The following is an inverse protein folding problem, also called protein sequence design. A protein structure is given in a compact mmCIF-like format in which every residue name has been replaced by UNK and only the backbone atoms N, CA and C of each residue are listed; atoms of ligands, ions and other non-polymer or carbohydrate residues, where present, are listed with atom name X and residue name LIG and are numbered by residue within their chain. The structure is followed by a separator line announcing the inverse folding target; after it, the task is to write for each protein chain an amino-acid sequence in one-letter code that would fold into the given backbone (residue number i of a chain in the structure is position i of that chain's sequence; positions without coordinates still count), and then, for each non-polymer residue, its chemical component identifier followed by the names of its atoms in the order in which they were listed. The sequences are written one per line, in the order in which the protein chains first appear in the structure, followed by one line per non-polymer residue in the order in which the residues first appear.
data_IF_512254726702
#
_entry.id   IF_512254726702
#
_cell.length_a   1.000
_cell.length_b   1.000
_cell.length_c   1.000
_cell.angle_alpha   90.00
_cell.angle_beta   90.00
_cell.angle_gamma   90.00
#
_symmetry.space_group_name_H-M   'P 1'
#
loop_
_entity.id
_entity.type
_entity.pdbx_description
1 polymer ?
#
# COMPACT_ATOMS: atom_id res chain seq x y z
N UNK A 1 8.97 -3.70 26.84
CA UNK A 1 8.55 -3.53 25.03
C UNK A 1 9.13 -4.26 24.41
N UNK A 2 8.32 -4.84 23.49
CA UNK A 2 8.64 -5.93 22.66
C UNK A 2 8.96 -5.04 21.27
N UNK A 3 10.79 -5.53 21.10
CA UNK A 3 11.14 -4.18 20.00
C UNK A 3 10.81 -4.90 18.80
N UNK A 4 10.15 -6.33 18.29
CA UNK A 4 9.97 -6.68 17.04
C UNK A 4 8.78 -6.16 16.47
N UNK A 5 8.30 -4.86 17.03
CA UNK A 5 7.52 -4.11 16.40
C UNK A 5 7.27 -3.24 15.70
N UNK A 6 9.05 -2.49 15.85
CA UNK A 6 9.36 -1.92 15.06
C UNK A 6 10.15 -2.71 13.85
N UNK A 7 9.26 -2.64 12.83
CA UNK A 7 9.59 -2.83 11.24
C UNK A 7 10.18 -2.07 10.55
N UNK A 8 10.02 -2.15 9.25
CA UNK A 8 10.80 -1.50 8.03
C UNK A 8 10.38 -0.27 7.48
N UNK A 9 8.54 -0.32 7.79
CA UNK A 9 7.72 0.41 6.89
C UNK A 9 6.77 1.93 8.36
N UNK A 10 6.40 0.84 9.13
CA UNK A 10 5.66 0.69 9.89
C UNK A 10 6.20 0.29 11.81
N UNK A 11 5.51 1.06 12.89
CA UNK A 11 5.47 -0.01 13.51
C UNK A 11 4.02 -1.09 14.00
N UNK A 12 4.24 -1.97 13.78
CA UNK A 12 3.14 -3.59 14.03
C UNK A 12 3.14 -4.62 14.56
N UNK A 13 2.55 -4.47 15.66
CA UNK A 13 2.56 -5.41 16.82
C UNK A 13 0.88 -6.37 17.06
N UNK A 14 0.90 -7.83 17.77
CA UNK A 14 -0.11 -8.22 18.15
C UNK A 14 -0.70 -7.23 19.61
N UNK A 15 -1.98 -7.19 19.60
CA UNK A 15 -2.74 -6.39 21.03
C UNK A 15 -3.13 -7.35 21.93
N UNK A 16 -2.73 -7.45 23.07
CA UNK A 16 -2.26 -7.03 23.74
C UNK A 16 -0.71 -7.61 24.00
N UNK A 17 -0.27 -8.32 23.30
CA UNK A 17 0.85 -9.35 23.39
C UNK A 17 2.26 -8.71 23.42
N UNK A 18 1.98 -8.14 22.30
CA UNK A 18 3.74 -7.42 22.05
C UNK A 18 3.69 -5.78 21.56
N UNK A 19 1.83 -5.35 21.60
CA UNK A 19 1.86 -3.78 20.75
C UNK A 19 0.98 -3.76 22.08
N UNK A 20 0.71 -2.82 23.31
CA UNK A 20 -0.45 -2.47 24.11
C UNK A 20 0.19 -1.18 24.71
N UNK A 21 -1.17 -0.54 25.80
CA UNK A 21 -1.24 0.81 25.29
C UNK A 21 0.52 1.35 26.21
N UNK A 22 1.31 0.79 27.52
CA UNK A 22 2.25 0.94 27.88
C UNK A 22 3.11 1.24 26.58
N UNK A 23 3.12 0.69 25.62
CA UNK A 23 4.41 0.34 24.46
C UNK A 23 3.55 1.71 23.67
N UNK A 24 2.27 2.20 23.46
CA UNK A 24 1.77 3.23 22.43
C UNK A 24 2.19 4.60 23.50
N UNK A 25 1.52 4.77 24.73
CA UNK A 25 2.19 6.11 25.52
C UNK A 25 3.87 6.08 25.09
N UNK A 26 4.57 5.33 25.27
CA UNK A 26 6.12 5.43 25.77
C UNK A 26 6.55 5.81 23.61
N UNK A 27 5.72 5.43 22.83
CA UNK A 27 6.16 5.60 21.25
C UNK A 27 5.76 6.83 21.54
N UNK A 28 4.15 7.33 22.19
CA UNK A 28 3.75 9.21 21.73
C UNK A 28 5.00 10.15 22.55
N UNK A 29 5.76 9.94 23.73
CA UNK A 29 6.64 10.77 24.66
C UNK A 29 7.56 10.90 23.37
N UNK A 30 8.20 9.74 22.97
CA UNK A 30 9.55 9.70 22.26
C UNK A 30 9.11 10.74 20.70
N UNK A 31 8.10 10.01 20.54
CA UNK A 31 7.68 10.17 18.79
C UNK A 31 7.68 11.41 18.75
N UNK A 32 6.73 12.51 19.91
CA UNK A 32 6.20 13.73 20.42
C UNK A 32 7.08 14.83 20.31
N UNK A 33 8.40 14.62 20.85
CA UNK A 33 9.79 14.88 20.97
C UNK A 33 10.20 15.25 19.49
N UNK A 34 10.01 14.65 18.90
CA UNK A 34 10.57 14.25 17.29
C UNK A 34 9.83 15.46 16.51
N UNK A 35 8.57 15.14 16.67
CA UNK A 35 7.76 15.92 15.93
C UNK A 35 7.39 17.76 16.06
N UNK A 36 8.21 17.52 17.39
CA UNK A 36 7.86 18.65 18.26
C UNK A 36 9.13 19.63 17.65
N UNK A 37 9.85 19.07 16.92
CA UNK A 37 10.84 19.72 16.32
C UNK A 37 10.45 20.79 14.97
N UNK A 38 9.68 20.10 14.12
CA UNK A 38 8.74 20.42 13.23
C UNK A 38 7.84 21.12 13.17
N UNK A 39 6.80 20.99 14.24
CA UNK A 39 5.44 21.31 14.70
C UNK A 39 5.45 20.74 15.79
N UNK A 40 4.24 21.85 15.95
CA UNK A 40 3.28 21.48 17.58
C UNK A 40 2.32 20.89 17.78
N UNK A 41 1.89 19.91 16.49
CA UNK A 41 0.81 19.76 16.58
C UNK A 41 0.90 18.31 15.79
N UNK A 42 -0.55 17.20 15.81
CA UNK A 42 -0.23 15.92 15.10
C UNK A 42 -1.80 15.40 14.76
N UNK A 43 -1.75 15.16 13.57
CA UNK A 43 -3.37 14.78 13.57
C UNK A 43 -3.16 12.86 14.00
N UNK A 44 -4.52 12.72 14.70
CA UNK A 44 -4.25 10.82 14.93
C UNK A 44 -5.43 10.46 14.93
N UNK A 45 -5.50 9.32 13.31
CA UNK A 45 -7.00 8.70 13.22
C UNK A 45 -6.52 6.98 13.57
N UNK A 46 -7.82 6.33 13.18
CA UNK A 46 -7.39 4.58 13.59
C UNK A 46 -8.46 3.87 12.78
N UNK A 47 -8.36 3.36 12.37
CA UNK A 47 -9.49 1.90 11.31
C UNK A 47 -10.16 1.44 12.57
N UNK A 48 -10.87 0.27 11.87
CA UNK A 48 -12.39 -0.32 12.43
C UNK A 48 -11.71 -1.61 13.31
N UNK A 49 -10.65 -1.74 14.09
CA UNK A 49 -9.94 -2.58 14.76
C UNK A 49 -10.56 -2.32 16.18
N UNK A 50 -10.76 -3.02 17.31
CA UNK A 50 -11.70 -2.22 18.31
C UNK A 50 -10.64 -2.12 19.07
N UNK A 51 -9.52 -2.36 19.09
CA UNK A 51 -8.30 -1.78 19.73
C UNK A 51 -7.70 -0.67 19.91
N UNK A 52 -8.22 0.09 18.58
CA UNK A 52 -8.03 1.30 17.97
C UNK A 52 -7.96 2.16 18.96
N UNK A 53 -9.21 2.59 19.53
CA UNK A 53 -9.62 3.85 20.72
C UNK A 53 -8.86 3.46 22.08
N UNK A 54 -7.92 2.11 22.74
CA UNK A 54 -7.10 2.70 23.58
C UNK A 54 -5.63 2.83 23.57
N UNK A 55 -5.36 2.65 22.21
CA UNK A 55 -3.95 2.56 21.41
C UNK A 55 -3.98 4.24 20.92
N UNK A 56 -5.16 5.01 20.69
CA UNK A 56 -5.33 5.73 20.64
C UNK A 56 -5.24 7.32 21.71
N UNK A 57 -5.91 6.20 22.83
CA UNK A 57 -6.00 7.25 24.01
C UNK A 57 -4.69 7.46 24.69
N UNK A 58 -4.13 6.17 24.62
CA UNK A 58 -2.52 6.14 25.53
C UNK A 58 -1.28 6.63 24.26
N UNK A 59 -1.35 6.28 23.02
CA UNK A 59 -0.56 7.47 22.09
C UNK A 59 -0.92 9.04 22.27
N UNK A 60 -1.84 9.42 22.72
CA UNK A 60 -2.54 10.72 22.37
C UNK A 60 -1.49 11.50 23.63
N UNK A 61 -2.09 10.93 24.95
CA UNK A 61 -1.28 11.02 26.25
C UNK A 61 0.20 11.16 26.11
N UNK A 62 0.76 10.04 25.41
CA UNK A 62 2.36 10.11 25.57
C UNK A 62 2.67 11.52 24.34
N UNK A 63 2.15 11.82 23.43
CA UNK A 63 2.71 13.12 22.77
C UNK A 63 2.33 14.12 23.68
N UNK A 64 1.08 14.12 23.90
CA UNK A 64 0.54 15.80 24.86
C UNK A 64 1.29 15.75 26.07
N UNK A 65 2.22 14.63 26.61
CA UNK A 65 3.34 14.79 27.98
C UNK A 65 4.46 15.22 27.36
N UNK A 66 4.96 15.10 25.68
CA UNK A 66 6.24 15.88 25.20
C UNK A 66 5.71 16.96 24.22
N UNK A 67 4.26 17.54 25.10
CA UNK A 67 3.60 19.51 24.24
C UNK A 67 3.15 19.60 23.33
N UNK A 68 2.69 18.31 22.61
CA UNK A 68 2.17 18.57 21.06
C UNK A 68 1.06 18.85 21.15
N UNK A 69 0.16 19.10 20.68
CA UNK A 69 -1.61 19.63 20.70
C UNK A 69 -2.10 18.19 19.72
N UNK A 70 -2.56 17.22 20.37
CA UNK A 70 -2.97 16.05 19.73
C UNK A 70 -4.57 16.53 18.62
N UNK A 71 -4.93 16.75 17.51
CA UNK A 71 -6.15 16.24 17.01
C UNK A 71 -6.47 14.91 16.41
N UNK A 72 -7.93 14.89 17.34
CA UNK A 72 -8.73 13.42 16.78
C UNK A 72 -9.34 13.82 15.51
N UNK A 73 -8.98 12.82 14.85
CA UNK A 73 -9.35 12.39 13.14
C UNK A 73 -10.86 11.26 13.45
N UNK A 74 -10.73 10.55 14.47
CA UNK A 74 -11.66 9.88 15.16
C UNK A 74 -11.60 8.67 14.05
N UNK A 75 -12.16 7.83 13.44
CA UNK A 75 -12.82 6.74 12.14
C UNK A 75 -12.33 6.86 11.10
N UNK A 76 -11.23 6.67 10.50
CA UNK A 76 -11.39 6.82 9.32
C UNK A 76 -10.17 5.84 8.08
N UNK A 77 -10.41 6.12 6.90
CA UNK A 77 -9.28 5.77 6.04
C UNK A 77 -7.90 5.89 5.80
N UNK A 78 -6.73 5.43 6.04
CA UNK A 78 -5.61 5.87 6.32
C UNK A 78 -5.18 7.13 5.31
N UNK A 79 -5.85 6.92 3.91
CA UNK A 79 -5.22 8.19 3.08
C UNK A 79 -5.75 9.57 3.14
N UNK A 80 -6.90 9.45 4.50
CA UNK A 80 -7.56 10.69 4.96
C UNK A 80 -6.64 11.25 5.78
N UNK A 81 -5.89 10.22 6.86
CA UNK A 81 -4.62 10.61 7.68
C UNK A 81 -3.54 11.44 7.04
N UNK A 82 -3.56 10.96 5.62
CA UNK A 82 -2.23 11.55 4.62
C UNK A 82 -2.66 12.81 4.41
N UNK A 83 -3.98 12.70 3.50
CA UNK A 83 -4.87 14.01 3.29
C UNK A 83 -5.02 15.54 4.08
N UNK A 84 -4.83 15.20 5.68
CA UNK A 84 -4.63 15.66 6.63
C UNK A 84 -3.45 16.62 6.59
N UNK A 85 -2.54 15.60 6.85
CA UNK A 85 -0.99 16.06 7.03
C UNK A 85 -0.40 17.21 5.70
N UNK A 86 -1.08 16.99 4.25
CA UNK A 86 -0.78 17.28 3.09
C UNK A 86 -1.64 18.52 2.57
N UNK A 87 -2.91 18.57 2.99
CA UNK A 87 -3.58 19.51 2.61
C UNK A 87 -4.37 20.80 3.65
N UNK A 88 -4.09 20.15 4.99
CA UNK A 88 -4.54 20.75 6.53
C UNK A 88 -6.00 20.41 6.22
N UNK A 89 -6.55 21.33 7.24
CA UNK A 89 -8.10 20.70 7.76
C UNK A 89 -8.57 22.01 8.26
N UNK A 90 -9.69 22.07 7.68
CA UNK A 90 -10.48 23.69 8.15
C UNK A 90 -9.69 24.96 8.78
N UNK A 91 -8.35 24.94 8.02
CA UNK A 91 -7.64 26.20 8.45
C UNK A 91 -6.70 25.78 9.17
N UNK A 92 -6.37 24.12 10.16
CA UNK A 92 -5.68 23.56 10.77
C UNK A 92 -4.36 23.23 9.80
N UNK A 93 -3.41 23.82 9.68
CA UNK A 93 -1.73 23.30 9.05
C UNK A 93 -1.55 22.52 10.14
N UNK A 94 -0.66 21.12 9.76
CA UNK A 94 -0.47 20.54 10.89
C UNK A 94 0.41 19.63 9.54
N UNK A 95 1.62 19.00 9.24
CA UNK A 95 2.48 18.45 8.45
C UNK A 95 2.59 17.24 9.28
N UNK A 96 2.48 16.75 10.18
CA UNK A 96 2.07 15.76 11.00
C UNK A 96 0.91 15.01 11.05
N UNK A 97 1.23 13.24 10.60
CA UNK A 97 0.10 12.51 11.44
C UNK A 97 0.32 11.25 11.47
N UNK A 98 -0.70 10.55 12.49
CA UNK A 98 -0.56 9.17 12.45
C UNK A 98 -1.84 8.28 12.40
N UNK A 99 -1.36 7.54 11.84
CA UNK A 99 -2.18 6.18 11.71
C UNK A 99 -2.48 5.00 12.33
N UNK A 100 -3.34 4.95 13.25
CA UNK A 100 -2.99 3.99 13.96
C UNK A 100 -3.70 2.56 13.28
N UNK A 101 -3.13 1.59 12.61
CA UNK A 101 -4.13 0.35 11.70
C UNK A 101 -3.41 -0.98 11.90
N UNK A 102 -4.04 -1.61 11.62
CA UNK A 102 -3.01 -2.81 11.26
C UNK A 102 -3.21 -3.47 9.36
N UNK A 103 -3.78 -2.71 8.81
CA UNK A 103 -4.10 -2.62 7.37
C UNK A 103 -4.49 -3.94 7.10
N UNK A 104 -4.24 -4.35 6.26
CA UNK A 104 -3.99 -6.49 5.92
C UNK A 104 -4.31 -6.87 6.42
N UNK A 105 -3.65 -7.27 8.00
CA UNK A 105 -2.99 -7.88 8.74
C UNK A 105 -4.19 -8.28 9.60
N UNK A 106 -4.00 -9.74 10.33
CA UNK A 106 -5.10 -10.63 11.20
C UNK A 106 -6.04 -9.60 12.26
N UNK A 107 -6.68 -9.73 12.53
CA UNK A 107 -7.78 -8.78 13.21
C UNK A 107 -7.23 -8.19 14.74
N UNK A 108 -5.70 -9.07 15.36
CA UNK A 108 -5.30 -8.99 16.31
C UNK A 108 -4.54 -8.80 15.97
N UNK A 109 -3.77 -8.00 15.22
CA UNK A 109 -3.00 -7.02 14.51
C UNK A 109 -3.33 -5.19 15.05
N UNK A 110 -2.13 -4.57 15.62
CA UNK A 110 -2.69 -3.41 15.31
C UNK A 110 -1.29 -2.62 15.14
N UNK A 111 -1.32 -0.72 14.88
CA UNK A 111 0.53 -0.42 14.72
C UNK A 111 0.32 0.89 14.14
N UNK A 112 1.28 1.85 14.03
CA UNK A 112 1.30 2.79 13.37
C UNK A 112 1.88 3.10 12.06
N UNK A 113 1.16 3.82 11.21
CA UNK A 113 1.81 4.69 10.28
C UNK A 113 1.63 6.27 10.64
N UNK A 114 3.54 6.48 10.42
CA UNK A 114 3.91 7.82 10.80
C UNK A 114 4.07 8.98 9.56
N UNK A 115 3.54 9.84 9.37
CA UNK A 115 3.79 11.12 8.69
C UNK A 115 4.60 12.25 9.51
N UNK A 116 5.60 12.40 9.14
CA UNK A 116 6.25 13.40 9.62
C UNK A 116 7.14 14.69 8.88
N UNK A 117 6.60 15.56 9.02
CA UNK A 117 6.55 16.89 8.12
C UNK A 117 6.17 16.37 6.40
N UNK A 118 5.26 15.69 6.32
CA UNK A 118 4.87 15.15 5.19
C UNK A 118 5.72 14.30 4.62
N UNK A 119 6.18 13.54 5.10
CA UNK A 119 7.38 12.31 4.69
C UNK A 119 6.83 11.34 5.57
N UNK A 120 6.95 10.09 4.78
CA UNK A 120 6.94 8.51 5.89
C UNK A 120 8.24 8.82 6.92
N UNK A 121 7.69 8.30 7.99
CA UNK A 121 8.95 8.04 9.27
C UNK A 121 8.94 6.86 8.85
N UNK A 122 9.96 6.06 8.60
CA UNK A 122 10.17 4.58 8.03
C UNK A 122 11.68 4.21 8.28
N UNK A 123 12.34 3.04 8.31
CA UNK A 123 13.39 2.48 8.03
C UNK A 123 14.28 2.92 9.20
N UNK A 124 15.88 3.63 8.97
CA UNK A 124 16.37 4.14 10.11
C UNK A 124 15.47 5.08 11.08
N UNK A 125 14.73 5.73 10.69
CA UNK A 125 14.09 6.50 11.57
C UNK A 125 13.24 5.97 12.38
N UNK A 126 12.91 4.56 12.21
CA UNK A 126 11.70 3.59 13.28
C UNK A 126 13.21 2.61 13.80
N UNK A 127 14.03 2.86 13.71
CA UNK A 127 15.00 1.99 14.23
C UNK A 127 15.78 3.36 15.09
N UNK A 128 15.85 4.02 15.27
CA UNK A 128 16.62 5.79 15.60
C UNK A 128 15.32 5.69 16.87
N UNK A 129 14.45 5.48 16.68
CA UNK A 129 12.70 5.43 17.87
C UNK A 129 13.37 4.66 18.55
N UNK A 130 13.36 3.36 17.98
CA UNK A 130 13.04 1.75 18.68
C UNK A 130 14.34 1.91 19.72
N UNK A 131 15.70 2.41 19.23
CA UNK A 131 17.23 2.18 20.41
C UNK A 131 17.00 3.53 21.08
N UNK A 132 15.94 4.15 21.43
CA UNK A 132 15.84 5.12 21.84
C UNK A 132 14.88 5.15 23.29
N UNK A 133 13.82 4.49 22.85
CA UNK A 133 12.84 3.76 23.81
C UNK A 133 13.35 2.51 24.20
N UNK A 134 14.41 1.34 24.14
CA UNK A 134 15.14 0.87 24.87
C UNK A 134 16.02 1.20 25.87
N UNK A 135 15.98 2.43 25.89
CA UNK A 135 16.94 3.26 27.34
C UNK A 135 15.93 4.38 27.73
N UNK A 136 14.97 4.62 27.19
CA UNK A 136 13.47 4.90 28.19
C UNK A 136 12.86 4.39 28.98
N UNK A 137 12.70 4.93 30.27
CA UNK A 137 11.37 4.44 31.11
C UNK A 137 10.29 5.43 31.41
N UNK A 138 9.21 5.39 30.82
CA UNK A 138 8.24 6.33 30.62
C UNK A 138 7.06 5.55 31.68
N UNK A 139 6.91 6.65 32.53
CA UNK A 139 5.18 6.24 33.40
C UNK A 139 4.13 6.35 32.94
N UNK A 140 2.90 5.92 32.64
CA UNK A 140 1.59 6.04 31.96
C UNK A 140 0.95 7.69 32.54
N UNK A 141 0.88 8.82 32.05
CA UNK A 141 -0.04 9.76 32.23
C UNK A 141 -1.43 9.41 31.77
N UNK A 142 -2.48 10.24 31.98
CA UNK A 142 -3.56 10.02 31.62
C UNK A 142 -3.58 11.06 30.86
N UNK A 143 -4.32 11.73 29.54
CA UNK A 143 -4.48 12.91 28.86
C UNK A 143 -4.64 13.83 29.66
N UNK A 144 -3.72 14.95 29.09
CA UNK A 144 -3.92 16.45 29.98
C UNK A 144 -5.33 16.95 29.41
N UNK A 145 -5.46 16.63 28.02
CA UNK A 145 -6.83 17.43 27.58
C UNK A 145 -7.54 16.46 26.76
N UNK A 146 -8.64 16.24 26.27
CA UNK A 146 -9.37 15.57 25.46
C UNK A 146 -9.18 16.40 24.32
N UNK A 147 -8.27 15.26 23.01
CA UNK A 147 -8.27 15.80 21.36
C UNK A 147 -9.11 16.43 20.78
N UNK A 148 -8.51 17.37 20.29
CA UNK A 148 -10.20 18.25 19.31
C UNK A 148 -10.39 17.41 18.41
N UNK A 149 -11.56 16.81 18.23
CA UNK A 149 -12.36 16.57 16.85
C UNK A 149 -12.17 17.33 15.75
N UNK A 150 -11.50 16.82 14.53
CA UNK A 150 -11.69 17.36 13.37
C UNK A 150 -12.06 16.17 12.12
N UNK A 151 -13.14 17.52 11.83
CA UNK A 151 -13.78 16.38 10.37
C UNK A 151 -13.20 16.53 9.25
N UNK A 152 -11.66 15.36 8.86
CA UNK A 152 -10.92 15.35 7.62
C UNK A 152 -11.62 14.36 6.98
N UNK A 153 -12.67 13.49 7.36
CA UNK A 153 -13.39 12.81 6.54
C UNK A 153 -14.32 13.82 5.34
N UNK A 154 -15.05 14.39 6.27
CA UNK A 154 -15.84 15.91 5.15
C UNK A 154 -14.63 16.19 4.61
N UNK A 155 -13.95 17.14 4.70
CA UNK A 155 -12.82 17.53 4.08
C UNK A 155 -12.29 17.15 2.77
N UNK A 156 -12.17 15.54 2.64
CA UNK A 156 -11.29 14.99 2.34
C UNK A 156 -12.54 15.06 0.65
N UNK A 157 -13.63 14.10 1.33
CA UNK A 157 -14.70 13.93 0.40
C UNK A 157 -15.03 14.99 -0.40
N UNK A 158 -14.90 15.96 0.32
CA UNK A 158 -15.65 17.32 -0.55
C UNK A 158 -14.33 18.14 -1.15
N UNK A 159 -13.22 17.49 -1.25
CA UNK A 159 -12.02 17.99 -1.61
C UNK A 159 -11.95 16.88 -3.44
N UNK A 160 -12.76 15.73 -3.13
CA UNK A 160 -12.44 14.55 -4.10
C UNK A 160 -14.05 14.70 -4.96
N UNK A 161 -14.89 15.22 -4.22
CA UNK A 161 -15.50 15.08 -5.18
C UNK A 161 -15.60 16.91 -6.54
N UNK A 162 -14.68 18.05 -5.53
CA UNK A 162 -14.53 18.67 -6.76
C UNK A 162 -13.67 18.63 -7.73
N UNK A 163 -12.53 17.61 -7.46
CA UNK A 163 -11.90 17.05 -8.56
C UNK A 163 -12.19 16.40 -9.47
N UNK A 164 -12.87 15.46 -9.06
CA UNK A 164 -14.03 14.26 -9.80
C UNK A 164 -15.15 14.61 -10.23
N UNK A 165 -16.14 15.70 -10.15
CA UNK A 165 -16.84 16.31 -10.78
C UNK A 165 -17.45 16.12 -12.29
N UNK A 166 -15.92 15.69 -13.12
CA UNK A 166 -16.87 14.85 -14.35
C UNK A 166 -17.16 13.88 -14.46
N UNK A 167 -16.88 12.69 -13.32
CA UNK A 167 -17.71 11.48 -13.18
C UNK A 167 -18.74 11.44 -13.21
N UNK A 168 -19.71 12.72 -12.80
CA UNK A 168 -20.93 12.40 -12.54
C UNK A 168 -21.64 12.32 -13.49
N UNK A 169 -22.67 11.68 -13.02
CA UNK A 169 -23.82 10.41 -13.95
C UNK A 169 -22.77 9.62 -14.72
N UNK A 170 -21.78 8.89 -14.69
CA UNK A 170 -21.10 7.54 -15.45
C UNK A 170 -22.27 6.87 -15.40
N UNK A 171 -22.14 6.09 -16.30
CA UNK A 171 -23.01 5.15 -17.57
C UNK A 171 -23.03 3.94 -16.29
N UNK A 172 -21.80 3.17 -15.81
CA UNK A 172 -21.48 1.62 -15.03
C UNK A 172 -21.96 1.82 -13.75
N UNK A 173 -22.64 0.75 -13.56
CA UNK A 173 -23.14 0.17 -12.06
C UNK A 173 -21.82 -0.15 -12.19
N UNK A 174 -21.50 0.05 -10.44
CA UNK A 174 -19.94 -0.31 -9.68
C UNK A 174 -20.34 -1.46 -8.81
N UNK A 175 -19.67 -2.24 -8.42
CA UNK A 175 -19.75 -2.90 -7.12
C UNK A 175 -18.41 -2.75 -6.43
N UNK A 176 -18.35 -2.64 -5.19
CA UNK A 176 -17.45 -2.48 -4.48
C UNK A 176 -17.56 -3.40 -3.15
N UNK A 177 -16.15 -3.82 -2.60
CA UNK A 177 -16.10 -4.52 -1.57
C UNK A 177 -14.75 -4.28 0.02
N UNK A 178 -15.69 -3.61 0.65
CA UNK A 178 -14.45 -3.01 1.64
C UNK A 178 -14.06 -3.89 2.87
N UNK A 179 -14.30 -5.27 2.62
CA UNK A 179 -13.87 -5.72 3.59
C UNK A 179 -14.39 -5.80 5.18
N UNK A 180 -15.28 -5.58 5.26
CA UNK A 180 -15.32 -4.25 7.07
C UNK A 180 -14.90 -3.60 7.30
N UNK A 181 -13.90 -2.73 6.22
CA UNK A 181 -12.52 -2.23 6.50
C UNK A 181 -13.38 -0.51 6.66
N UNK A 182 -12.55 1.02 6.58
CA UNK A 182 -13.01 1.75 6.65
C UNK A 182 -13.17 2.63 5.26
N UNK A 183 -12.83 1.95 4.47
CA UNK A 183 -13.11 2.66 2.88
C UNK A 183 -14.54 3.02 2.90
N UNK A 184 -15.26 2.28 2.78
CA UNK A 184 -17.06 2.79 2.42
C UNK A 184 -16.99 4.31 3.00
N UNK A 185 -16.44 4.56 4.49
CA UNK A 185 -16.64 5.97 4.98
C UNK A 185 -15.79 6.97 4.37
N UNK A 186 -15.14 6.60 3.60
CA UNK A 186 -14.69 7.94 2.47
C UNK A 186 -15.05 7.94 1.20
N UNK A 187 -15.38 6.48 0.66
CA UNK A 187 -16.17 6.35 -0.64
C UNK A 187 -17.59 6.35 -1.15
N UNK A 188 -18.14 5.87 -0.76
CA UNK A 188 -19.56 5.70 -0.61
C UNK A 188 -20.34 7.39 -0.92
N UNK A 189 -19.97 7.95 0.32
CA UNK A 189 -20.21 9.77 0.02
C UNK A 189 -19.94 10.49 -1.22
N UNK A 190 -18.86 10.06 -1.87
CA UNK A 190 -18.15 10.83 -3.20
C UNK A 190 -18.90 10.32 -4.11
N UNK A 191 -19.55 8.66 -4.35
CA UNK A 191 -20.70 8.15 -5.22
C UNK A 191 -21.64 8.80 -5.18
N UNK A 192 -22.27 8.85 -4.07
CA UNK A 192 -23.43 9.66 -3.64
C UNK A 192 -23.63 10.93 -4.46
N UNK A 193 -22.62 11.86 -4.03
CA UNK A 193 -22.41 12.82 -4.13
C UNK A 193 -22.29 13.09 -6.28
N UNK A 194 -22.06 12.31 -6.80
CA UNK A 194 -21.43 12.42 -7.95
C UNK A 194 -22.67 11.45 -8.87
N UNK A 195 -23.73 10.97 -8.17
CA UNK A 195 -24.57 10.20 -8.54
C UNK A 195 -24.52 9.16 -9.67
N UNK A 196 -22.99 8.26 -8.93
CA UNK A 196 -22.63 7.50 -9.28
C UNK A 196 -23.72 6.28 -9.01
N UNK A 197 -24.13 5.02 -9.94
CA UNK A 197 -24.48 3.49 -9.15
C UNK A 197 -23.58 2.98 -8.82
N UNK A 198 -23.88 2.27 -7.58
CA UNK A 198 -22.88 1.19 -6.60
C UNK A 198 -23.98 0.07 -6.00
N UNK A 199 -23.29 -1.08 -5.62
CA UNK A 199 -23.61 -1.72 -4.85
C UNK A 199 -22.97 -1.88 -3.98
N UNK A 200 -22.27 -2.22 -2.82
CA UNK A 200 -21.28 -2.38 -1.43
C UNK A 200 -21.72 -3.70 -0.80
N UNK A 201 -20.21 -4.94 -0.70
CA UNK A 201 -20.33 -5.50 -0.28
C UNK A 201 -19.45 -4.83 1.19
N UNK A 202 -20.03 -4.92 2.48
CA UNK A 202 -19.18 -5.38 3.99
C UNK A 202 -18.77 -3.65 3.98
N UNK A 203 -19.44 -3.04 4.29
CA UNK A 203 -19.56 -1.29 4.17
C UNK A 203 -19.28 -1.10 5.45
N UNK A 204 -20.14 -1.82 6.21
CA UNK A 204 -20.24 -1.29 7.86
C UNK A 204 -18.69 -1.87 8.23
N UNK A 205 -17.91 -0.89 9.05
CA UNK A 205 -16.81 -0.93 9.22
C UNK A 205 -16.83 -2.17 10.79
N UNK A 206 -16.16 -2.97 10.69
CA UNK A 206 -16.28 -4.35 11.55
C UNK A 206 -14.50 -4.66 11.89
N UNK A 207 -13.93 -4.28 13.26
CA UNK A 207 -12.96 -4.52 13.18
C UNK A 207 -12.39 -6.26 13.63
N UNK A 208 -13.62 -7.30 13.40
CA UNK A 208 -13.59 -8.57 13.62
C UNK A 208 -13.34 -9.32 12.32
N UNK A 209 -13.54 -8.23 11.33
CA UNK A 209 -13.51 -8.63 9.93
C UNK A 209 -14.41 -9.89 9.46
N UNK A 210 -15.65 -10.15 10.01
CA UNK A 210 -16.05 -11.71 10.21
C UNK A 210 -16.74 -12.09 8.86
N UNK A 211 -16.65 -11.57 7.50
CA UNK A 211 -16.88 -12.10 6.18
C UNK A 211 -15.63 -12.52 5.59
N UNK A 212 -14.56 -11.71 5.52
CA UNK A 212 -13.51 -12.31 4.74
C UNK A 212 -12.26 -11.50 4.94
N UNK A 213 -11.06 -12.31 5.12
CA UNK A 213 -9.76 -11.27 5.42
C UNK A 213 -9.74 -10.22 4.70
N UNK A 214 -10.01 -8.57 4.89
CA UNK A 214 -9.20 -7.52 4.22
C UNK A 214 -8.23 -7.39 3.66
N UNK A 215 -7.89 -8.54 2.79
CA UNK A 215 -6.53 -7.99 1.76
C UNK A 215 -6.66 -8.85 0.30
N UNK A 216 -7.10 -7.70 -0.28
CA UNK A 216 -7.76 -7.59 -1.86
C UNK A 216 -6.37 -8.12 -2.87
N UNK A 217 -5.54 -8.38 -2.27
CA UNK A 217 -4.20 -9.24 -3.29
C UNK A 217 -4.54 -10.24 -3.45
N UNK A 218 -5.23 -11.15 -2.65
CA UNK A 218 -5.34 -12.44 -2.04
C UNK A 218 -6.74 -12.78 -3.41
N UNK A 219 -6.79 -13.93 -4.32
CA UNK A 219 -7.80 -13.54 -5.07
C UNK A 219 -8.58 -14.52 -4.06
N UNK A 220 -8.84 -15.31 -3.08
CA UNK A 220 -9.10 -16.03 -2.54
C UNK A 220 -10.77 -14.88 -1.69
N UNK A 221 -10.00 -13.85 -0.98
CA UNK A 221 -10.98 -12.88 -0.98
C UNK A 221 -11.87 -11.90 -2.20
N UNK A 222 -11.71 -11.64 -3.29
CA UNK A 222 -12.33 -11.35 -4.01
C UNK A 222 -13.55 -12.20 -4.78
N UNK A 223 -13.71 -13.49 -3.82
CA UNK A 223 -14.79 -14.25 -4.35
C UNK A 223 -16.25 -14.02 -4.09
N UNK A 224 -16.76 -13.09 -3.11
CA UNK A 224 -17.89 -12.65 -2.99
C UNK A 224 -18.22 -11.98 -3.76
N UNK A 225 -17.13 -10.41 -3.95
CA UNK A 225 -16.89 -9.13 -5.39
C UNK A 225 -17.65 -10.01 -6.60
N UNK A 226 -16.78 -10.70 -7.19
CA UNK A 226 -17.27 -11.89 -8.15
C UNK A 226 -18.57 -12.47 -8.41
N UNK A 227 -18.49 -12.99 -7.08
CA UNK A 227 -20.19 -13.87 -7.50
C UNK A 227 -21.28 -12.39 -7.16
N UNK A 228 -21.46 -11.50 -6.81
CA UNK A 228 -22.00 -10.09 -6.32
C UNK A 228 -22.35 -9.60 -7.96
N UNK A 229 -20.91 -9.35 -8.60
CA UNK A 229 -21.14 -9.05 -9.84
C UNK A 229 -21.24 -9.66 -10.89
N UNK A 230 -21.83 -10.99 -10.79
CA UNK A 230 -22.14 -11.80 -11.82
C UNK A 230 -23.53 -11.72 -11.77
N UNK A 231 -24.16 -12.35 -10.20
CA UNK A 231 -25.86 -12.29 -9.98
C UNK A 231 -26.67 -11.24 -10.29
N UNK A 232 -25.88 -9.84 -10.23
CA UNK A 232 -26.15 -8.32 -10.14
C UNK A 232 -26.26 -8.02 -11.82
N UNK A 233 -25.52 -8.54 -12.59
CA UNK A 233 -24.62 -8.29 -14.38
C UNK A 233 -24.08 -6.71 -14.12
N UNK A 234 -23.22 -6.75 -13.14
CA UNK A 234 -22.10 -5.56 -12.70
C UNK A 234 -21.03 -6.21 -13.46
N UNK A 235 -20.24 -4.93 -14.40
CA UNK A 235 -19.48 -5.11 -15.06
C UNK A 235 -17.48 -4.80 -14.23
N UNK A 236 -17.92 -3.96 -13.54
CA UNK A 236 -16.51 -3.72 -13.00
C UNK A 236 -16.80 -3.76 -11.37
N UNK A 237 -16.04 -4.10 -10.60
CA UNK A 237 -15.67 -4.31 -9.32
C UNK A 237 -14.63 -3.72 -8.58
N UNK A 238 -14.52 -2.97 -7.43
CA UNK A 238 -13.31 -2.62 -6.79
C UNK A 238 -12.97 -3.45 -5.28
N UNK A 239 -12.45 -3.35 -5.05
CA UNK A 239 -12.08 -4.02 -3.71
C UNK A 239 -10.75 -3.13 -2.67
N UNK A 240 -10.72 -3.18 -1.59
CA UNK A 240 -10.32 -2.31 -0.70
C UNK A 240 -9.52 -3.08 0.56
N UNK A 241 -8.34 -3.39 0.60
CA UNK A 241 -8.04 -3.43 1.96
C UNK A 241 -8.52 -2.45 3.75
N UNK A 242 -8.41 -3.38 4.72
CA UNK A 242 -9.10 -2.59 5.90
C UNK A 242 -8.90 -1.19 6.24
N UNK A 243 -7.28 -0.95 6.04
CA UNK A 243 -7.69 0.54 5.70
C UNK A 243 -7.43 1.92 4.71
N UNK A 244 -7.58 1.13 3.32
CA UNK A 244 -8.39 1.19 2.10
C UNK A 244 -7.06 2.22 1.49
N UNK A 245 -5.59 1.51 1.58
CA UNK A 245 -4.38 2.25 0.96
C UNK A 245 -4.21 1.53 0.15
N UNK A 246 -4.66 0.07 -0.26
CA UNK A 246 -4.66 -0.71 -1.27
C UNK A 246 -5.96 -1.24 -2.09
N UNK A 247 -6.01 -1.20 -3.50
CA UNK A 247 -6.98 -1.54 -4.44
C UNK A 247 -6.72 -2.91 -5.25
N UNK A 248 -8.01 -3.65 -5.50
CA UNK A 248 -7.85 -4.34 -6.66
C UNK A 248 -9.10 -4.05 -7.39
N UNK A 249 -8.96 -4.03 -8.95
CA UNK A 249 -10.35 -3.91 -9.69
C UNK A 249 -10.26 -4.90 -10.36
N UNK A 250 -11.54 -5.47 -10.72
CA UNK A 250 -12.18 -6.66 -11.23
C UNK A 250 -12.98 -6.24 -12.17
N UNK A 251 -13.27 -7.20 -13.63
CA UNK A 251 -14.01 -7.00 -14.38
C UNK A 251 -14.27 -8.75 -14.23
N UNK A 252 -15.60 -8.68 -15.83
CA UNK A 252 -16.52 -9.85 -15.37
C UNK A 252 -15.25 -11.50 -15.81
N UNK A 253 -14.14 -11.11 -16.40
CA UNK A 253 -13.44 -12.38 -16.49
C UNK A 253 -11.75 -12.49 -15.98
N UNK A 254 -11.58 -10.56 -15.86
CA UNK A 254 -10.22 -10.36 -15.35
C UNK A 254 -10.12 -9.74 -13.63
N UNK A 255 -8.92 -10.02 -12.61
CA UNK A 255 -8.48 -9.17 -11.73
C UNK A 255 -7.13 -8.46 -12.23
N UNK A 256 -7.33 -7.55 -11.91
CA UNK A 256 -6.26 -6.50 -12.84
C UNK A 256 -5.08 -6.25 -11.38
N UNK A 257 -4.14 -6.76 -11.71
CA UNK A 257 -3.46 -6.67 -10.45
C UNK A 257 -2.73 -4.95 -10.59
N UNK A 258 -2.03 -4.27 -9.52
CA UNK A 258 -1.39 -3.53 -9.57
C UNK A 258 -0.12 -2.51 -10.59
N UNK A 259 0.10 -3.61 -11.17
CA UNK A 259 1.27 -3.28 -12.33
C UNK A 259 0.04 -3.18 -13.63
N UNK A 260 -0.65 -4.09 -13.66
CA UNK A 260 -2.25 -3.88 -14.83
C UNK A 260 -2.66 -2.68 -14.57
N UNK A 261 -2.95 -2.15 -13.38
CA UNK A 261 -3.59 -0.95 -13.24
C UNK A 261 -2.87 0.36 -13.68
N UNK A 262 -1.37 0.25 -13.42
CA UNK A 262 -0.52 0.99 -13.88
C UNK A 262 -0.49 1.42 -15.60
N UNK A 263 -0.24 -0.10 -16.19
CA UNK A 263 -0.37 0.39 -17.63
C UNK A 263 -1.52 0.95 -18.33
N UNK A 264 -2.98 0.90 -17.83
CA UNK A 264 -3.46 1.57 -18.03
C UNK A 264 -4.11 2.87 -17.74
N UNK A 265 -3.22 3.02 -16.44
CA UNK A 265 -3.36 4.87 -16.45
C UNK A 265 -2.25 5.61 -16.80
N UNK A 266 -1.10 4.81 -17.43
CA UNK A 266 -0.10 5.22 -18.35
C UNK A 266 -0.64 5.65 -19.85
N UNK A 267 -1.41 4.20 -20.09
CA UNK A 267 -2.07 4.61 -21.05
C UNK A 267 -3.22 5.81 -21.51
N UNK A 268 -3.87 6.53 -20.41
CA UNK A 268 -4.80 6.98 -20.37
C UNK A 268 -4.01 8.71 -20.67
N UNK A 269 -2.65 8.66 -19.81
CA UNK A 269 -1.86 9.56 -19.45
C UNK A 269 -1.34 9.91 -21.12
N UNK A 270 -0.77 9.06 -21.75
CA UNK A 270 -0.57 9.13 -23.02
C UNK A 270 -1.72 9.71 -24.04
N UNK A 271 -2.71 9.38 -23.98
CA UNK A 271 -3.76 9.19 -24.75
C UNK A 271 -4.02 11.06 -24.62
N UNK A 272 -3.97 11.64 -23.30
CA UNK A 272 -3.92 12.97 -23.17
C UNK A 272 -2.68 13.70 -23.32
N UNK A 273 -1.74 13.28 -24.24
CA UNK A 273 -0.51 13.99 -25.00
C UNK A 273 0.50 13.65 -23.80
N UNK A 274 0.27 13.36 -22.72
CA UNK A 274 1.38 13.54 -21.29
C UNK A 274 2.43 12.22 -21.99
N UNK A 275 3.38 12.32 -21.97
CA UNK A 275 4.63 11.17 -21.35
C UNK A 275 4.56 10.95 -20.25
N UNK A 276 4.06 9.41 -20.03
CA UNK A 276 3.77 9.40 -19.09
C UNK A 276 5.50 8.65 -18.22
N UNK A 277 6.14 8.99 -16.82
CA UNK A 277 6.91 8.40 -16.45
C UNK A 277 6.34 7.62 -14.88
N UNK A 278 6.43 6.61 -14.56
CA UNK A 278 5.39 5.63 -13.75
C UNK A 278 6.65 5.37 -13.04
N UNK A 279 6.47 4.88 -11.82
CA UNK A 279 7.61 4.17 -10.66
C UNK A 279 7.16 2.77 -10.47
N UNK A 280 7.99 1.58 -10.54
CA UNK A 280 7.05 0.50 -10.08
C UNK A 280 7.95 -0.27 -9.15
N UNK A 281 7.79 -1.62 -8.98
CA UNK A 281 8.77 -2.12 -7.59
C UNK A 281 8.81 -3.45 -8.49
N UNK A 282 10.03 -3.70 -7.41
CA UNK A 282 10.97 -5.25 -8.25
C UNK A 282 10.01 -6.23 -8.39
N UNK A 283 8.53 -6.39 -8.02
CA UNK A 283 7.23 -7.72 -8.15
C UNK A 283 6.94 -7.09 -9.48
N UNK A 284 6.58 -5.86 -9.86
CA UNK A 284 5.68 -5.99 -11.00
C UNK A 284 6.33 -6.66 -12.02
N UNK A 285 5.30 -7.02 -12.61
CA UNK A 285 5.47 -7.42 -14.60
C UNK A 285 6.74 -6.83 -14.92
N UNK A 286 7.31 -7.42 -16.19
CA UNK A 286 8.35 -7.21 -17.34
C UNK A 286 7.66 -6.35 -17.99
N UNK A 287 6.19 -7.51 -18.36
CA UNK A 287 5.62 -6.43 -19.36
C UNK A 287 4.65 -5.29 -18.91
N UNK A 288 4.74 -4.73 -18.01
CA UNK A 288 4.72 -3.57 -17.34
C UNK A 288 5.62 -2.74 -18.04
N UNK A 289 6.99 -2.72 -17.40
CA UNK A 289 7.86 -2.30 -17.60
C UNK A 289 8.05 -1.84 -19.43
N UNK A 290 8.18 -2.95 -20.20
CA UNK A 290 8.42 -2.84 -21.33
C UNK A 290 7.16 -2.50 -22.14
N UNK A 291 6.00 -2.47 -21.59
CA UNK A 291 4.77 -1.65 -22.36
C UNK A 291 5.09 -0.64 -22.58
N UNK A 292 4.99 -0.23 -20.92
CA UNK A 292 5.10 1.25 -20.46
C UNK A 292 6.21 2.65 -21.45
N UNK A 293 7.29 1.95 -21.51
CA UNK A 293 8.53 2.06 -21.91
C UNK A 293 8.69 2.21 -23.62
N UNK A 294 6.89 1.46 -23.95
CA UNK A 294 7.26 2.22 -25.56
C UNK A 294 6.64 3.35 -26.26
N UNK A 295 5.75 3.99 -24.93
CA UNK A 295 5.10 5.18 -25.35
C UNK A 295 5.35 6.42 -23.94
N UNK A 296 6.03 5.88 -22.77
CA UNK A 296 6.65 6.41 -21.35
C UNK A 296 7.71 6.27 -21.42
N UNK A 297 8.15 6.20 -19.93
CA UNK A 297 9.57 6.31 -19.13
C UNK A 297 8.94 5.41 -17.87
N UNK A 298 9.49 3.92 -17.49
CA UNK A 298 9.80 3.66 -16.29
C UNK A 298 10.90 4.03 -15.67
N UNK A 299 11.11 3.76 -13.92
CA UNK A 299 11.76 3.66 -13.00
C UNK A 299 11.51 2.29 -12.15
N UNK A 300 12.18 0.91 -12.22
CA UNK A 300 11.66 0.22 -10.90
C UNK A 300 12.67 0.90 -9.70
N UNK A 301 12.09 0.34 -8.34
CA UNK A 301 12.39 1.04 -7.48
C UNK A 301 12.20 -0.75 -6.35
N UNK A 302 12.63 -0.12 -5.13
CA UNK A 302 12.33 -0.99 -4.24
C UNK A 302 10.98 -0.78 -3.70
N UNK A 303 10.49 -2.37 -3.23
CA UNK A 303 9.27 -2.91 -2.80
C UNK A 303 8.94 -1.94 -1.41
N UNK A 304 7.77 -1.66 -0.87
CA UNK A 304 7.19 -0.66 0.61
C UNK A 304 6.60 0.96 -0.25
N UNK A 305 5.59 0.91 0.30
CA UNK A 305 4.62 2.09 0.35
C UNK A 305 5.54 3.03 0.69
N UNK A 306 6.33 3.27 2.05
CA UNK A 306 6.72 4.45 1.98
C UNK A 306 8.33 5.04 1.22
N UNK A 307 8.94 3.86 0.52
CA UNK A 307 10.59 3.87 -0.16
C UNK A 307 9.75 4.60 -1.49
N UNK A 308 8.21 4.14 -2.38
CA UNK A 308 7.90 4.53 -3.70
C UNK A 308 7.22 6.17 -2.89
N UNK A 309 6.88 6.41 -2.01
CA UNK A 309 6.11 7.91 -1.94
C UNK A 309 7.53 9.16 -1.90
N UNK A 310 8.93 8.28 -0.84
CA UNK A 310 10.15 9.25 -1.16
C UNK A 310 10.71 9.11 -2.91
N UNK A 311 10.77 7.93 -3.22
CA UNK A 311 11.15 8.42 -4.67
C UNK A 311 9.65 9.08 -5.86
N UNK A 312 9.33 8.96 -5.39
CA UNK A 312 8.27 9.55 -6.35
C UNK A 312 7.96 11.18 -5.90
N UNK A 313 8.97 11.55 -4.32
CA UNK A 313 9.09 13.01 -4.40
C UNK A 313 10.08 13.52 -4.90
N UNK A 314 10.88 12.59 -4.73
CA UNK A 314 12.66 12.86 -5.56
C UNK A 314 12.90 12.64 -7.22
N UNK A 315 11.44 12.35 -7.57
CA UNK A 315 11.38 12.54 -9.01
C UNK A 315 10.16 12.59 -9.61
N UNK A 316 10.19 13.60 -11.05
CA UNK A 316 9.45 13.84 -11.95
C UNK A 316 8.34 12.71 -12.43
N UNK A 317 8.16 11.61 -11.72
CA UNK A 317 7.02 10.72 -12.09
C UNK A 317 5.39 11.19 -12.32
N UNK A 318 4.78 10.66 -12.65
CA UNK A 318 3.53 11.25 -12.57
C UNK A 318 2.59 10.02 -11.75
N UNK A 319 3.26 9.05 -11.41
CA UNK A 319 2.36 8.26 -10.47
C UNK A 319 3.57 7.02 -9.92
N UNK A 320 3.04 6.07 -9.05
CA UNK A 320 3.83 5.06 -8.45
C UNK A 320 2.89 3.85 -8.75
N UNK A 321 3.50 2.43 -8.74
CA UNK A 321 2.22 1.14 -8.41
C UNK A 321 3.58 0.09 -7.58
N UNK A 322 2.38 -0.19 -6.70
CA UNK A 322 3.04 -2.04 -6.57
C UNK A 322 1.84 -2.41 -7.10
N UNK A 323 2.95 -4.01 -7.03
CA UNK A 323 1.62 -5.01 -7.36
C UNK A 323 0.70 -5.46 -6.75
N UNK A 324 0.95 -5.02 -5.09
CA UNK A 324 -0.09 -5.38 -3.64
C UNK A 324 -1.38 -4.41 -4.30
N UNK A 325 -1.10 -3.57 -5.18
CA UNK A 325 -2.49 -2.62 -4.94
C UNK A 325 -2.14 -1.20 -4.44
N UNK A 326 -0.84 -1.17 -3.70
CA UNK A 326 -0.53 0.27 -3.22
C UNK A 326 -0.14 1.32 -5.07
N UNK A 327 -1.39 2.56 -5.07
CA UNK A 327 -1.13 2.97 -5.78
C UNK A 327 -0.97 4.99 -5.75
N UNK A 328 -0.13 5.15 -6.24
CA UNK A 328 0.70 6.95 -5.72
C UNK A 328 0.42 7.56 -6.73
N UNK A 329 -0.39 8.65 -6.98
CA UNK A 329 -0.50 9.75 -7.60
C UNK A 329 -0.17 10.81 -7.21
N UNK A 330 0.84 11.45 -8.09
CA UNK A 330 1.23 12.50 -7.92
C UNK A 330 1.10 14.26 -8.92
N UNK A 331 0.45 13.11 -9.82
CA UNK A 331 0.20 14.07 -11.21
C UNK A 331 -1.76 14.38 -10.60
N UNK A 332 -1.86 15.19 -10.62
CA UNK A 332 -3.45 16.10 -9.88
C UNK A 332 -3.50 15.55 -8.66
N UNK A 333 -2.46 15.18 -7.75
CA UNK A 333 -2.37 14.51 -6.03
C UNK A 333 -1.05 14.74 -5.77
N UNK A 334 -1.08 14.55 -4.14
CA UNK A 334 0.07 14.67 -3.14
C UNK A 334 1.27 13.82 -3.53
N UNK A 335 0.94 12.17 -3.70
CA UNK A 335 1.88 11.19 -3.83
C UNK A 335 2.02 10.40 -3.21
N UNK A 336 0.79 10.11 -2.66
CA UNK A 336 1.12 8.85 -1.27
C UNK A 336 0.11 7.89 -1.80
N UNK A 337 0.12 6.46 -1.29
CA UNK A 337 -0.85 5.87 -1.31
C UNK A 337 -2.32 6.34 -1.22
N UNK A 338 -3.44 5.98 -2.21
CA UNK A 338 -4.90 6.02 -2.00
C UNK A 338 -5.67 5.35 -2.85
N UNK A 339 -6.35 4.27 -2.40
CA UNK A 339 -7.06 3.43 -2.62
C UNK A 339 -8.45 3.84 -2.98
N UNK A 340 -8.94 5.00 -2.58
CA UNK A 340 -9.69 5.42 -2.72
C UNK A 340 -9.72 6.59 -4.05
N UNK A 341 -9.12 7.13 -4.28
CA UNK A 341 -8.63 8.25 -5.23
C UNK A 341 -7.92 7.63 -6.37
N UNK A 342 -7.34 6.12 -6.05
CA UNK A 342 -6.92 5.08 -7.31
C UNK A 342 -8.70 4.53 -7.97
N UNK A 343 -9.56 4.22 -7.04
CA UNK A 343 -10.58 3.85 -7.80
C UNK A 343 -11.32 5.39 -8.40
N UNK A 344 -11.78 6.68 -8.28
CA UNK A 344 -11.87 7.16 -8.93
C UNK A 344 -11.09 7.81 -10.05
N UNK A 345 -9.76 7.14 -9.92
CA UNK A 345 -8.91 7.29 -11.33
C UNK A 345 -9.08 6.18 -12.44
N UNK A 346 -9.18 4.89 -11.91
CA UNK A 346 -10.34 4.27 -12.66
C UNK A 346 -11.56 4.15 -13.49
N UNK A 347 -12.55 4.94 -12.53
CA UNK A 347 -13.64 5.40 -12.86
C UNK A 347 -13.46 6.46 -14.48
N UNK A 348 -12.09 7.71 -14.40
CA UNK A 348 -12.16 7.61 -15.23
C UNK A 348 -11.74 7.05 -16.61
N UNK A 349 -11.13 5.87 -16.72
CA UNK A 349 -10.96 4.80 -17.93
C UNK A 349 -12.32 5.02 -18.41
N UNK A 350 -13.40 4.31 -17.74
CA UNK A 350 -14.64 3.87 -18.02
C UNK A 350 -15.60 5.35 -19.12
N UNK A 351 -15.12 6.71 -18.56
CA UNK A 351 -15.39 7.42 -19.57
C UNK A 351 -15.50 7.66 -20.46
N UNK A 352 -14.30 7.03 -21.23
CA UNK A 352 -13.68 6.87 -22.61
C UNK A 352 -13.73 5.16 -23.49
N UNK A 353 -14.22 4.50 -22.55
CA UNK A 353 -13.63 2.91 -23.09
C UNK A 353 -14.72 1.88 -22.06
N UNK A 354 -15.33 1.08 -22.96
CA UNK A 354 -15.70 0.44 -21.76
C UNK A 354 -14.85 -0.71 -20.71
N UNK A 355 -15.82 -1.17 -20.25
CA UNK A 355 -15.04 -2.45 -19.63
C UNK A 355 -14.48 -3.57 -20.01
N UNK A 356 -15.12 -4.22 -21.23
CA UNK A 356 -14.96 -5.27 -22.22
C UNK A 356 -13.16 -4.10 -22.85
N UNK A 357 -13.04 -3.37 -23.50
CA UNK A 357 -11.88 -2.59 -23.74
C UNK A 357 -10.53 -2.33 -22.79
N UNK A 358 -10.89 -2.36 -21.74
CA UNK A 358 -9.82 -2.30 -20.65
C UNK A 358 -9.50 -3.98 -20.45
N UNK A 359 -10.50 -5.02 -20.56
CA UNK A 359 -10.25 -6.09 -20.48
C UNK A 359 -9.30 -6.64 -22.10
N UNK A 360 -9.58 -6.13 -22.96
CA UNK A 360 -8.82 -6.37 -24.19
C UNK A 360 -7.61 -5.70 -24.56
N UNK A 361 -7.21 -4.40 -23.88
CA UNK A 361 -6.34 -3.65 -23.64
C UNK A 361 -5.02 -4.59 -22.99
N UNK A 362 -5.32 -5.37 -21.78
CA UNK A 362 -5.05 -6.54 -20.86
C UNK A 362 -4.45 -7.60 -21.86
N UNK A 363 -5.42 -8.27 -22.20
CA UNK A 363 -5.17 -9.39 -23.37
C UNK A 363 -4.19 -9.19 -24.56
N UNK A 364 -4.41 -8.11 -25.28
CA UNK A 364 -3.48 -7.94 -25.83
C UNK A 364 -1.99 -7.74 -25.84
N UNK A 365 -1.51 -7.35 -24.41
CA UNK A 365 -0.45 -7.25 -24.04
C UNK A 365 0.71 -8.70 -24.26
N UNK A 366 1.87 -9.01 -24.68
CA UNK A 366 2.69 -9.86 -24.71
C UNK A 366 1.74 -10.63 -23.54
N UNK A 367 1.70 -12.28 -23.58
CA UNK A 367 1.13 -13.09 -22.62
C UNK A 367 2.80 -13.52 -21.94
N UNK A 368 2.18 -13.52 -20.56
CA UNK A 368 3.61 -13.65 -19.65
C UNK A 368 2.21 -14.96 -18.46
N UNK A 369 3.20 -15.66 -18.16
CA UNK A 369 2.56 -16.35 -16.63
C UNK A 369 3.62 -16.03 -15.61
N UNK A 370 3.14 -16.04 -14.26
CA UNK A 370 3.83 -15.58 -13.17
C UNK A 370 3.50 -16.56 -11.85
N UNK A 371 4.39 -16.95 -11.40
CA UNK A 371 4.60 -17.73 -9.81
C UNK A 371 3.75 -16.95 -9.06
N UNK A 372 2.71 -17.51 -8.35
CA UNK A 372 2.50 -16.97 -7.16
C UNK A 372 3.73 -16.89 -6.28
N UNK A 373 3.56 -15.46 -5.09
CA UNK A 373 4.98 -14.80 -4.11
C UNK A 373 5.04 -16.39 -3.51
N UNK A 374 6.15 -16.78 -3.05
CA UNK A 374 6.58 -17.86 -2.10
C UNK A 374 7.47 -17.78 -0.83
N UNK A 375 7.35 -17.81 0.12
CA UNK A 375 7.95 -17.76 1.33
C UNK A 375 8.84 -18.87 1.50
N UNK A 376 10.54 -18.15 1.79
CA UNK A 376 11.29 -19.26 2.03
C UNK A 376 11.46 -19.51 3.01
N UNK A 377 11.39 -19.95 4.80
CA UNK A 377 11.48 -19.42 5.66
C UNK A 377 13.27 -19.85 5.84
N UNK A 378 14.11 -18.25 6.65
CA UNK A 378 14.52 -18.25 7.01
C UNK A 378 15.10 -17.86 7.80
N UNK A 379 16.41 -17.46 8.78
CA UNK A 379 16.48 -16.67 10.05
C UNK A 379 16.42 -15.47 9.81
N UNK A 380 16.24 -14.79 10.63
CA UNK A 380 16.42 -13.17 10.62
C UNK A 380 17.37 -12.68 10.30
N UNK A 381 18.67 -13.34 10.98
CA UNK A 381 19.93 -13.27 10.95
C UNK A 381 20.53 -13.21 9.62
N UNK A 382 20.25 -14.34 8.99
CA UNK A 382 21.01 -14.65 7.74
C UNK A 382 20.57 -14.02 6.10
N UNK A 383 18.97 -14.20 6.45
CA UNK A 383 18.41 -13.77 5.15
C UNK A 383 19.13 -12.73 4.45
N UNK A 384 19.76 -11.50 4.95
CA UNK A 384 20.61 -11.02 3.87
C UNK A 384 21.83 -11.25 3.65
N UNK A 385 22.69 -12.11 4.32
CA UNK A 385 23.82 -12.24 3.24
C UNK A 385 23.56 -13.64 2.80
N UNK A 386 22.84 -14.28 2.66
CA UNK A 386 22.00 -15.02 1.53
C UNK A 386 22.14 -14.75 0.31
N UNK A 387 21.35 -13.57 0.69
CA UNK A 387 21.13 -12.54 -0.91
C UNK A 387 22.51 -12.14 -0.88
N UNK A 388 23.01 -11.54 -0.16
CA UNK A 388 24.73 -11.18 -0.34
C UNK A 388 25.21 -12.42 -1.12
N UNK A 389 25.57 -13.29 -0.82
CA UNK A 389 25.97 -14.72 -1.31
C UNK A 389 25.57 -14.97 -2.72
N UNK A 390 24.07 -15.03 -2.75
CA UNK A 390 23.70 -15.26 -3.95
C UNK A 390 23.56 -14.35 -5.26
N UNK A 391 23.89 -12.75 -4.84
CA UNK A 391 24.28 -11.73 -5.45
C UNK A 391 26.28 -12.18 -5.96
N UNK A 392 26.85 -12.62 -5.46
CA UNK A 392 28.08 -12.88 -6.13
C UNK A 392 28.29 -14.75 -6.65
N UNK A 393 26.99 -15.56 -6.66
CA UNK A 393 27.12 -16.65 -6.85
C UNK A 393 26.71 -16.03 -8.48
N UNK A 394 25.74 -15.28 -8.68
CA UNK A 394 25.12 -14.76 -10.16
C UNK A 394 25.85 -14.54 -10.94
N UNK A 395 27.06 -13.29 -10.51
CA UNK A 395 28.12 -13.23 -11.48
C UNK A 395 29.16 -14.49 -12.18
N UNK A 396 29.08 -15.69 -11.66
CA UNK A 396 29.76 -16.67 -12.40
C UNK A 396 28.95 -17.69 -12.15
N UNK A 397 27.72 -17.88 -12.77
CA UNK A 397 26.48 -19.14 -12.99
C UNK A 397 27.20 -19.97 -13.30
N UNK A 398 26.41 -21.48 -13.09
CA UNK A 398 26.75 -23.10 -13.31
C UNK A 398 26.78 -22.48 -15.11
N UNK A 399 27.37 -23.63 -16.23
CA UNK A 399 27.35 -23.53 -17.45
C UNK A 399 25.75 -24.11 -17.99
N UNK A 400 25.13 -24.62 -17.14
CA UNK A 400 23.93 -24.70 -17.80
C UNK A 400 22.42 -23.60 -16.85
N UNK A 401 22.90 -22.52 -16.17
CA UNK A 401 22.10 -21.48 -15.99
C UNK A 401 21.61 -20.89 -17.21
N UNK A 402 20.37 -20.86 -17.04
CA UNK A 402 19.53 -19.42 -18.05
C UNK A 402 20.15 -18.44 -18.52
N UNK A 403 20.31 -18.44 -19.38
CA UNK A 403 21.19 -16.94 -20.08
C UNK A 403 20.49 -15.51 -19.55
N UNK A 404 21.64 -14.72 -18.35
CA UNK A 404 21.20 -13.85 -17.81
C UNK A 404 21.37 -12.44 -18.77
N UNK A 405 20.30 -11.47 -18.59
CA UNK A 405 20.51 -10.15 -19.98
C UNK A 405 20.53 -9.19 -18.96
N UNK A 406 19.97 -9.39 -17.15
CA UNK A 406 20.78 -8.13 -16.67
C UNK A 406 20.40 -8.51 -15.00
N UNK A 407 21.33 -8.48 -14.20
CA UNK A 407 20.49 -8.28 -12.66
C UNK A 407 20.33 -6.86 -11.72
N UNK A 408 19.61 -6.68 -11.24
CA UNK A 408 18.87 -5.58 -10.66
C UNK A 408 18.94 -6.46 -9.23
N UNK A 409 19.78 -5.41 -8.45
CA UNK A 409 20.30 -5.77 -6.91
C UNK A 409 20.01 -4.32 -5.85
N UNK A 410 18.83 -3.87 -6.56
CA UNK A 410 17.69 -2.36 -5.71
C UNK A 410 17.31 -2.76 -4.51
N UNK A 411 16.71 -4.07 -4.27
CA UNK A 411 16.15 -5.12 -3.18
C UNK A 411 16.17 -6.46 -3.70
N UNK A 412 16.84 -7.00 -2.73
CA UNK A 412 16.81 -8.23 -3.32
C UNK A 412 17.81 -8.70 -4.44
N UNK A 413 17.74 -9.66 -5.34
CA UNK A 413 18.29 -10.11 -6.76
C UNK A 413 17.07 -10.19 -7.60
N UNK A 414 16.87 -9.22 -8.72
CA UNK A 414 16.46 -9.73 -9.78
C UNK A 414 16.83 -9.91 -11.01
N UNK A 415 16.81 -11.02 -11.20
CA UNK A 415 17.33 -11.72 -13.01
C UNK A 415 16.50 -11.51 -13.89
N UNK A 416 16.79 -11.00 -14.67
CA UNK A 416 15.81 -10.71 -15.94
C UNK A 416 16.87 -11.66 -17.09
N UNK A 417 15.93 -12.78 -17.94
CA UNK A 417 16.12 -13.44 -18.61
C UNK A 417 15.45 -12.82 -19.83
N UNK A 418 16.05 -13.58 -20.46
CA UNK A 418 15.09 -14.01 -22.30
C UNK A 418 13.77 -13.57 -22.42
N UNK A 419 12.82 -14.18 -21.26
CA UNK A 419 11.75 -14.03 -21.59
C UNK A 419 10.86 -13.84 -20.33
N UNK A 420 11.26 -13.21 -19.53
CA UNK A 420 11.03 -12.98 -17.91
C UNK A 420 11.88 -12.51 -17.06
N UNK A 421 11.78 -12.75 -15.73
CA UNK A 421 12.69 -12.38 -14.70
C UNK A 421 12.70 -13.79 -13.31
N UNK A 422 13.33 -13.73 -12.39
CA UNK A 422 13.68 -14.41 -11.14
C UNK A 422 13.79 -13.43 -10.20
N UNK A 423 12.86 -13.72 -8.98
CA UNK A 423 13.17 -12.16 -8.01
C UNK A 423 13.17 -13.18 -6.98
N UNK A 424 14.22 -13.10 -5.95
CA UNK A 424 14.72 -13.70 -4.90
C UNK A 424 15.24 -12.12 -3.84
N UNK A 425 14.43 -11.93 -2.59
CA UNK A 425 14.31 -10.96 -1.68
C UNK A 425 14.50 -11.44 -0.44
N UNK A 426 14.72 -10.63 0.44
CA UNK A 426 14.88 -10.94 1.84
C UNK A 426 13.11 -9.93 2.21
N UNK A 427 12.68 -10.33 3.31
CA UNK A 427 11.51 -9.74 3.52
C UNK A 427 11.80 -8.88 4.95
N UNK A 428 11.49 -7.78 4.56
CA UNK A 428 11.65 -6.44 5.60
C UNK A 428 11.05 -6.88 6.15
N UNK A 429 10.06 -7.39 6.76
CA UNK A 429 9.09 -7.51 7.83
C UNK A 429 8.79 -8.99 8.76
N UNK A 430 9.78 -9.97 7.96
CA UNK A 430 9.29 -11.37 8.66
C UNK A 430 10.68 -12.28 8.13
N UNK A 431 10.94 -13.90 8.82
CA UNK A 431 11.75 -14.47 8.60
C UNK A 431 11.79 -15.05 7.40
N UNK A 432 11.33 -14.50 6.20
CA UNK A 432 11.32 -15.51 4.90
C UNK A 432 11.92 -14.24 4.04
N UNK A 433 13.12 -15.30 2.99
CA UNK A 433 13.17 -14.78 1.77
C UNK A 433 11.50 -14.75 0.43
N UNK A 434 11.37 -14.02 -0.17
CA UNK A 434 10.42 -13.90 -0.93
C UNK A 434 10.55 -13.98 -2.27
N UNK A 435 10.42 -15.14 -2.96
CA UNK A 435 10.42 -15.34 -4.30
C UNK A 435 9.22 -15.28 -5.29
N UNK A 436 9.65 -14.63 -6.84
CA UNK A 436 8.77 -14.47 -7.94
C UNK A 436 9.06 -14.62 -8.93
N UNK A 437 8.98 -15.62 -10.30
CA UNK A 437 9.20 -16.16 -11.12
C UNK A 437 8.28 -15.42 -12.46
N UNK A 438 8.62 -15.34 -13.61
CA UNK A 438 7.91 -14.50 -14.64
C UNK A 438 8.44 -15.52 -15.90
N UNK A 439 7.91 -15.91 -16.87
CA UNK A 439 8.00 -16.35 -18.04
C UNK A 439 7.08 -16.12 -19.00
N UNK A 440 6.99 -16.26 -20.60
CA UNK A 440 6.74 -16.43 -21.58
C UNK A 440 5.64 -17.50 -21.27
N UNK A 441 5.88 -18.59 -20.40
CA UNK A 441 4.74 -19.68 -20.66
C UNK A 441 5.29 -19.99 -19.16
N UNK A 442 4.32 -21.06 -17.91
CA UNK A 442 4.20 -21.79 -16.97
C UNK A 442 6.03 -22.58 -16.98
N UNK A 443 6.23 -23.53 -18.38
CA UNK A 443 7.50 -24.31 -18.43
C UNK A 443 8.42 -22.92 -17.98
N UNK A 444 8.89 -21.99 -18.63
CA UNK A 444 10.01 -21.02 -18.87
C UNK A 444 9.89 -20.48 -17.17
N UNK A 445 8.80 -20.20 -16.78
CA UNK A 445 8.76 -19.63 -15.32
C UNK A 445 9.15 -20.74 -14.36
N UNK A 446 8.87 -21.63 -14.57
CA UNK A 446 9.33 -22.70 -13.49
C UNK A 446 10.66 -22.98 -13.77
N UNK A 447 11.17 -23.45 -15.00
CA UNK A 447 12.64 -22.79 -15.33
C UNK A 447 13.77 -22.27 -14.33
N UNK A 448 12.95 -20.79 -14.99
CA UNK A 448 13.91 -19.90 -14.08
C UNK A 448 13.83 -19.84 -12.48
N UNK A 449 12.87 -20.42 -12.26
CA UNK A 449 12.60 -21.45 -10.70
C UNK A 449 13.52 -21.90 -10.02
N UNK A 450 13.14 -23.06 -11.03
CA UNK A 450 14.68 -24.33 -10.72
C UNK A 450 15.73 -23.70 -10.82
N UNK A 451 16.16 -23.06 -11.76
CA UNK A 451 17.88 -22.57 -11.75
C UNK A 451 17.95 -21.61 -10.67
N UNK A 452 17.02 -20.48 -10.00
CA UNK A 452 17.65 -19.75 -9.08
C UNK A 452 17.62 -20.49 -7.69
N UNK A 453 16.44 -21.22 -7.49
CA UNK A 453 16.46 -21.81 -6.10
C UNK A 453 17.72 -23.28 -5.95
N UNK A 454 17.75 -23.95 -6.92
CA UNK A 454 19.10 -24.38 -7.19
C UNK A 454 20.47 -24.04 -6.94
N UNK A 455 20.40 -22.88 -7.29
CA UNK A 455 21.70 -22.23 -6.96
C UNK A 455 21.84 -21.80 -5.27
N UNK A 456 20.70 -21.30 -5.12
CA UNK A 456 20.23 -20.71 -3.57
C UNK A 456 21.00 -21.70 -2.87
N UNK A 457 20.08 -23.15 -2.88
CA UNK A 457 20.25 -24.14 -1.76
C UNK A 457 22.18 -24.88 -1.87
N UNK A 458 22.81 -23.61 -2.87
CA UNK A 458 24.06 -24.35 -2.78
C UNK A 458 25.29 -23.73 -1.81
N UNK A 459 24.34 -22.05 -1.24
CA UNK A 459 24.98 -21.03 -0.85
C UNK A 459 24.96 -21.05 0.80
#
# INVERSE_FOLDING_TARGET
MDISIFREYDIRGIYPTTLDEKSAFSIGVELGKIMRECDKSVFVGHDARVHGRFLFEALSAGLQSSGLKVYDLGLIPTPVAYFAAFNGINGIQCPNSIMITGSHNPKEYNGFKITLNQNPFYGKDIQALKDTLLNAKHEIKPLKETPEKVNALEAYQRYLIKDFKHLKNLKYKIALDFGNGVGALGLEPILKALNIDFSSLYSDPDGDFPNHHPDPSEAKNLKDLEKHMQENAILIGFAFDGDADRIAMLSSHHIYAGDELAILFAKRLHAQGITPFVIGEVKCSQVMYNTINTFGKTLMYKTGHSNLKIKLKETNAHFAAEMSGHIFFKERYFGYDDALYACLRALELLLEQSPSDLENTIKNLPYSYTTPEEKIAVSEEEKFEIIHNLQKALKNPPSHFPTIKEIISIDGVRVVFEHGFGLIRASNTTPYLVSRFEGKDETTALEYKRALLNLLEKL
#
